data_IF_760542741290
#
_entry.id   IF_760542741290
#
_cell.length_a   1.000
_cell.length_b   1.000
_cell.length_c   1.000
_cell.angle_alpha   90.00
_cell.angle_beta   90.00
_cell.angle_gamma   90.00
#
_symmetry.space_group_name_H-M   'P 1'
#
loop_
_entity.id
_entity.type
_entity.pdbx_description
1 polymer ?
#
# COMPACT_ATOMS: atom_id res chain seq x y z
N UNK A 1 8.56 -13.82 18.44
CA UNK A 1 9.37 -14.00 17.25
C UNK A 1 11.07 -13.39 17.79
N UNK A 2 11.86 -14.21 18.27
CA UNK A 2 12.99 -14.34 19.06
C UNK A 2 13.60 -14.05 18.63
N UNK A 3 13.83 -14.58 17.66
CA UNK A 3 15.47 -14.85 16.28
C UNK A 3 14.90 -14.31 15.33
N UNK A 4 13.92 -13.70 14.87
CA UNK A 4 13.92 -12.75 13.73
C UNK A 4 13.56 -13.52 12.14
N UNK A 5 13.28 -14.90 12.36
CA UNK A 5 12.61 -15.91 11.83
C UNK A 5 11.74 -15.72 11.11
N UNK A 6 11.01 -15.62 9.36
CA UNK A 6 10.02 -15.56 9.23
C UNK A 6 10.23 -17.09 8.42
N UNK A 7 8.82 -17.49 8.75
CA UNK A 7 8.21 -18.98 8.04
C UNK A 7 7.08 -18.71 7.25
N UNK A 8 7.27 -19.06 5.80
CA UNK A 8 6.32 -19.01 5.19
C UNK A 8 4.96 -20.39 5.79
N UNK A 9 3.43 -19.39 6.32
CA UNK A 9 2.54 -20.12 7.07
C UNK A 9 1.92 -20.41 5.65
N UNK A 10 1.76 -20.22 4.32
CA UNK A 10 1.14 -21.03 3.42
C UNK A 10 1.19 -20.56 2.31
N UNK A 11 1.31 -21.64 1.27
CA UNK A 11 1.74 -21.60 -0.55
C UNK A 11 0.29 -21.10 -0.99
N UNK A 12 0.38 -19.87 -1.68
CA UNK A 12 -0.36 -19.38 -2.53
C UNK A 12 -0.45 -19.13 -4.00
N UNK A 13 -1.57 -19.66 -5.53
CA UNK A 13 -1.17 -19.03 -6.49
C UNK A 13 -1.21 -17.64 -6.87
N UNK A 14 -1.94 -16.85 -5.84
CA UNK A 14 -2.57 -15.36 -6.66
C UNK A 14 -0.57 -14.61 -5.83
N UNK A 15 -1.09 -13.81 -7.41
CA UNK A 15 0.03 -12.88 -6.49
C UNK A 15 -0.06 -11.34 -6.10
N UNK A 16 0.46 -11.17 -5.00
CA UNK A 16 0.57 -10.45 -4.06
C UNK A 16 1.53 -8.95 -4.71
N UNK A 17 2.00 -9.31 -6.01
CA UNK A 17 2.95 -8.66 -6.23
C UNK A 17 2.30 -7.13 -6.37
N UNK A 18 3.03 -6.66 -5.81
CA UNK A 18 3.13 -4.58 -5.69
C UNK A 18 2.41 -4.35 -4.85
N UNK A 19 1.57 -5.07 -3.82
CA UNK A 19 1.48 -4.24 -2.30
C UNK A 19 2.19 -4.38 -1.62
N UNK A 20 1.90 -2.78 -1.14
CA UNK A 20 3.37 -2.50 -0.50
C UNK A 20 3.28 -1.72 0.79
N UNK A 21 1.72 -0.87 0.64
CA UNK A 21 1.12 -0.13 1.99
C UNK A 21 -0.35 -1.24 2.19
N UNK A 22 0.20 -1.00 3.75
CA UNK A 22 -1.89 -2.13 3.95
C UNK A 22 -2.23 -1.69 5.43
N UNK A 23 -3.34 -1.12 5.49
CA UNK A 23 -3.74 -0.60 7.01
C UNK A 23 -5.29 -1.39 6.52
N UNK A 24 -5.89 -1.48 7.46
CA UNK A 24 -6.52 -1.93 8.42
C UNK A 24 -8.02 -0.72 8.52
N UNK A 25 -9.58 -0.73 8.29
CA UNK A 25 -10.25 0.22 8.59
C UNK A 25 -10.64 -0.39 10.08
N UNK A 26 -11.44 0.96 10.92
CA UNK A 26 -11.93 0.77 12.55
C UNK A 26 -12.14 -0.55 12.77
N UNK A 27 -12.88 -0.87 11.76
CA UNK A 27 -14.45 -2.15 12.25
C UNK A 27 -13.49 -3.41 11.81
N UNK A 28 -12.16 -3.39 11.22
CA UNK A 28 -11.51 -4.64 10.43
C UNK A 28 -12.23 -5.16 9.25
N UNK A 29 -13.52 -4.67 8.50
CA UNK A 29 -14.35 -5.67 7.83
C UNK A 29 -13.60 -5.44 6.53
N UNK A 30 -12.61 -4.42 5.99
CA UNK A 30 -11.72 -3.84 5.17
C UNK A 30 -10.13 -3.84 5.14
N UNK A 31 -9.05 -4.19 4.41
CA UNK A 31 -7.99 -3.89 4.69
C UNK A 31 -8.00 -2.66 3.29
N UNK A 32 -7.34 -1.62 3.32
CA UNK A 32 -6.86 -1.02 2.22
C UNK A 32 -5.09 -0.85 2.10
N UNK A 33 -5.27 -1.27 0.80
CA UNK A 33 -3.67 -1.80 0.28
C UNK A 33 -3.30 -0.26 -1.10
N UNK A 34 -2.40 -0.17 -0.62
CA UNK A 34 -1.37 0.29 -1.74
C UNK A 34 -0.50 -0.62 -2.44
N UNK A 35 -0.95 -0.53 -3.98
CA UNK A 35 0.11 -1.23 -5.22
C UNK A 35 0.86 -0.05 -5.86
N UNK A 36 2.42 -0.15 -5.98
CA UNK A 36 3.60 0.30 -6.65
C UNK A 36 3.70 -1.14 -7.85
N UNK A 37 5.06 -0.77 -8.74
CA UNK A 37 5.09 -1.71 -9.23
C UNK A 37 4.83 -2.30 -10.25
N UNK A 38 3.05 -1.71 -10.49
CA UNK A 38 2.32 -2.11 -11.23
C UNK A 38 1.73 -0.79 -12.24
N UNK A 39 1.75 -0.58 -13.64
CA UNK A 39 1.06 0.54 -13.83
C UNK A 39 -0.43 0.35 -14.69
N UNK A 40 -1.11 1.31 -14.05
CA UNK A 40 -0.92 2.05 -13.34
C UNK A 40 -1.61 1.86 -12.27
N UNK A 41 -0.38 2.37 -11.03
CA UNK A 41 -0.69 2.46 -9.50
C UNK A 41 -1.89 2.47 -8.91
N UNK A 42 -2.39 1.85 -7.78
CA UNK A 42 -3.55 1.28 -7.32
C UNK A 42 -3.60 1.94 -5.65
N UNK A 43 -4.74 2.54 -5.08
CA UNK A 43 -4.88 2.41 -4.32
C UNK A 43 -6.43 1.30 -3.72
N UNK A 44 -6.33 0.29 -3.05
CA UNK A 44 -7.91 -0.56 -3.05
C UNK A 44 -8.23 -1.22 -2.07
N UNK A 45 -9.55 -1.23 -1.33
CA UNK A 45 -10.09 -2.09 -0.50
C UNK A 45 -10.18 -3.44 -0.58
N UNK A 46 -9.90 -4.42 0.14
CA UNK A 46 -9.81 -5.64 0.31
C UNK A 46 -11.08 -5.80 1.20
N UNK A 47 -11.91 -6.69 0.71
CA UNK A 47 -13.34 -7.18 2.03
C UNK A 47 -13.04 -8.27 2.80
N UNK A 48 -13.48 -8.46 3.51
CA UNK A 48 -13.36 -9.89 4.13
C UNK A 48 -14.71 -10.06 4.38
N UNK A 49 -14.86 -11.57 4.45
CA UNK A 49 -15.93 -12.34 4.64
C UNK A 49 -15.96 -12.29 6.39
N UNK A 50 -17.64 -12.42 7.33
CA UNK A 50 -17.29 -12.39 8.11
C UNK A 50 -16.45 -13.27 9.21
N UNK A 51 -16.28 -12.78 10.03
CA UNK A 51 -15.32 -13.30 10.99
C UNK A 51 -13.52 -12.95 10.67
N UNK A 52 -13.31 -12.27 9.45
CA UNK A 52 -11.78 -11.84 8.70
C UNK A 52 -11.22 -13.09 8.17
N UNK A 53 -11.98 -14.22 8.25
CA UNK A 53 -11.54 -15.79 7.68
C UNK A 53 -11.38 -16.28 5.95
N UNK A 54 -11.65 -14.68 5.18
CA UNK A 54 -11.45 -15.34 3.87
C UNK A 54 -11.66 -13.87 3.43
N UNK A 55 -11.01 -13.32 2.24
CA UNK A 55 -11.44 -12.26 0.97
C UNK A 55 -12.93 -12.26 0.49
N UNK A 56 -13.64 -11.66 0.76
CA UNK A 56 -14.75 -11.63 0.14
C UNK A 56 -15.04 -10.75 -1.73
N UNK A 57 -14.19 -9.59 -1.09
CA UNK A 57 -14.25 -8.91 -2.65
C UNK A 57 -13.11 -7.80 -2.52
N UNK A 58 -12.98 -6.96 -3.61
CA UNK A 58 -11.99 -6.04 -3.31
C UNK A 58 -12.97 -4.75 -4.52
N UNK A 59 -12.61 -3.30 -3.87
CA UNK A 59 -12.60 -2.13 -4.54
C UNK A 59 -11.61 -1.61 -5.46
N UNK A 60 -11.60 -0.74 -6.41
CA UNK A 60 -10.76 0.25 -6.59
C UNK A 60 -10.89 1.60 -6.47
N UNK A 61 -10.51 2.09 -5.39
CA UNK A 61 -10.43 3.43 -4.55
C UNK A 61 -9.76 4.70 -5.09
N UNK A 62 -8.63 4.51 -5.64
CA UNK A 62 -7.87 4.86 -6.84
C UNK A 62 -6.93 4.82 -7.65
N UNK A 63 -6.75 4.91 -8.50
CA UNK A 63 -5.95 4.09 -9.86
C UNK A 63 -5.20 5.52 -10.64
N UNK A 64 -3.94 5.58 -11.10
CA UNK A 64 -3.38 6.17 -11.52
C UNK A 64 -3.21 7.84 -11.66
N UNK A 65 -3.81 8.38 -10.06
CA UNK A 65 -3.66 9.67 -9.62
C UNK A 65 -2.40 10.45 -10.23
N UNK A 66 -2.47 11.51 -10.64
CA UNK A 66 -1.62 12.46 -11.81
C UNK A 66 -0.55 12.60 -10.40
N UNK A 67 -0.53 12.66 -8.81
CA UNK A 67 0.45 12.77 -8.18
C UNK A 67 1.08 11.44 -8.18
N UNK A 68 1.15 10.28 -8.22
CA UNK A 68 1.45 9.08 -8.20
C UNK A 68 2.70 8.91 -8.94
N UNK A 69 4.17 8.91 -8.05
CA UNK A 69 5.82 8.92 -7.96
C UNK A 69 5.62 7.45 -7.34
N UNK A 70 5.62 5.97 -7.73
CA UNK A 70 5.76 5.13 -6.81
C UNK A 70 5.19 5.52 -5.35
N UNK A 71 3.46 5.23 -5.25
CA UNK A 71 2.93 5.13 -3.91
C UNK A 71 3.44 4.05 -2.94
N UNK A 72 3.46 4.16 -1.40
CA UNK A 72 3.96 3.03 -0.43
C UNK A 72 2.83 3.08 0.55
N UNK A 73 3.54 3.76 1.30
CA UNK A 73 2.48 3.13 2.59
C UNK A 73 1.42 4.20 2.85
N UNK A 74 0.39 4.00 3.64
CA UNK A 74 -0.35 4.76 4.12
C UNK A 74 -0.85 4.53 6.07
N UNK A 75 -1.21 5.39 6.33
CA UNK A 75 -2.30 5.58 7.41
C UNK A 75 -3.74 5.14 7.12
N UNK A 76 -4.80 4.47 8.21
CA UNK A 76 -5.83 4.90 8.13
C UNK A 76 -6.17 5.18 9.43
N UNK A 77 -7.60 6.30 9.26
CA UNK A 77 -8.25 7.08 10.81
C UNK A 77 -8.98 7.41 10.33
N UNK A 78 -10.00 7.56 11.19
CA UNK A 78 -11.21 8.98 11.14
C UNK A 78 -11.87 8.41 9.70
N UNK A 79 -11.68 7.35 9.67
CA UNK A 79 -12.60 6.80 7.81
C UNK A 79 -11.60 7.29 6.81
N UNK A 80 -10.86 8.08 7.32
CA UNK A 80 -9.75 8.34 5.85
C UNK A 80 -8.54 7.70 5.38
N UNK A 81 -8.11 7.60 4.42
CA UNK A 81 -6.38 7.70 4.20
C UNK A 81 -5.61 8.55 4.01
N UNK A 82 -4.32 8.55 4.58
CA UNK A 82 -3.34 9.04 4.47
C UNK A 82 -1.95 8.48 3.52
N UNK A 83 -1.67 8.54 2.45
CA UNK A 83 -0.84 7.62 2.09
C UNK A 83 0.30 8.88 1.39
N UNK A 84 1.64 7.56 1.16
CA UNK A 84 2.62 8.68 0.66
C UNK A 84 2.63 8.07 -0.95
N UNK A 85 2.27 9.34 -1.79
CA UNK A 85 2.13 9.36 -3.73
C UNK A 85 2.95 9.37 -4.54
N UNK A 86 4.12 9.97 -4.00
CA UNK A 86 5.24 10.20 -4.60
C UNK A 86 7.17 9.66 -4.04
N UNK A 87 7.08 8.62 -3.40
CA UNK A 87 8.08 7.98 -2.65
C UNK A 87 9.70 7.95 -3.69
N UNK A 88 10.84 8.46 -2.92
CA UNK A 88 11.63 9.28 -3.76
C UNK A 88 12.54 7.80 -3.77
N UNK A 89 12.18 6.71 -3.61
CA UNK A 89 13.06 5.61 -3.33
C UNK A 89 13.51 4.89 -5.14
N UNK A 90 13.24 5.44 -6.05
CA UNK A 90 13.43 5.33 -7.51
C UNK A 90 15.38 6.12 -7.40
N UNK A 91 15.04 7.58 -6.72
CA UNK A 91 16.44 7.50 -7.06
C UNK A 91 17.87 7.48 -5.99
N UNK A 92 17.88 6.84 -5.10
CA UNK A 92 18.33 5.98 -3.80
C UNK A 92 18.90 4.64 -4.58
N UNK A 93 20.24 4.50 -4.91
CA UNK A 93 20.96 3.55 -5.17
C UNK A 93 20.77 1.93 -4.50
N UNK A 94 21.10 1.18 -4.27
CA UNK A 94 21.21 0.12 -3.92
C UNK A 94 22.23 0.01 -2.67
N UNK A 95 23.44 0.62 -3.25
CA UNK A 95 24.61 1.26 -2.71
C UNK A 95 24.81 2.20 -1.68
N UNK A 96 23.81 2.51 -1.47
CA UNK A 96 23.47 3.50 -0.28
C UNK A 96 24.23 4.97 -0.73
N UNK A 97 24.08 5.26 -1.19
CA UNK A 97 24.63 6.44 -2.03
C UNK A 97 23.69 7.48 -1.94
N UNK A 98 23.79 8.82 -1.90
CA UNK A 98 23.07 9.72 -1.72
C UNK A 98 21.76 9.75 -3.07
N UNK A 99 20.56 10.87 -3.43
CA UNK A 99 20.11 10.75 -4.53
C UNK A 99 20.76 10.78 -5.63
N UNK A 100 20.29 10.11 -6.80
CA UNK A 100 20.94 10.53 -7.83
C UNK A 100 19.89 11.61 -8.47
N UNK A 101 19.30 12.43 -8.30
CA UNK A 101 18.76 13.41 -8.48
C UNK A 101 18.51 14.52 -7.34
N UNK A 102 17.24 15.35 -8.12
CA UNK A 102 16.63 16.24 -7.27
C UNK A 102 15.21 15.39 -6.49
N UNK A 103 15.19 15.32 -5.03
CA UNK A 103 14.00 15.00 -4.25
C UNK A 103 13.02 15.77 -4.31
N UNK A 104 11.65 15.37 -5.25
CA UNK A 104 10.68 16.51 -4.96
C UNK A 104 9.96 16.96 -3.57
N UNK A 105 9.53 17.54 -3.42
CA UNK A 105 8.67 17.36 -1.97
C UNK A 105 7.82 16.32 -1.83
N UNK A 106 7.28 15.83 -0.64
CA UNK A 106 6.55 14.73 -0.22
C UNK A 106 5.59 15.16 -0.41
N UNK A 107 4.69 14.12 -1.43
CA UNK A 107 3.01 14.11 -1.35
C UNK A 107 2.15 13.49 -0.48
N UNK A 108 1.21 14.08 0.41
CA UNK A 108 0.49 13.18 1.22
C UNK A 108 -1.24 13.14 0.43
N UNK A 109 -1.50 12.34 0.15
CA UNK A 109 -2.44 12.38 -0.72
C UNK A 109 -3.85 11.61 0.74
N UNK A 110 -4.79 12.54 1.13
CA UNK A 110 -6.22 12.03 1.56
C UNK A 110 -6.88 11.35 0.53
N UNK A 111 -7.91 10.59 1.40
CA UNK A 111 -8.93 9.50 0.62
C UNK A 111 -9.82 9.59 1.39
N UNK A 112 -11.13 10.11 1.05
CA UNK A 112 -12.20 9.93 2.43
C UNK A 112 -13.08 8.25 1.95
N UNK A 113 -13.37 7.51 3.39
CA UNK A 113 -13.98 6.67 2.65
C UNK A 113 -15.18 6.09 2.90
N UNK A 114 -15.73 7.34 3.32
CA UNK A 114 -17.59 7.65 2.95
C UNK A 114 -17.94 7.67 2.02
#
# INVERSE_FOLDING_TARGET
>A
LEDGAATLVRAGTESLIGIDGLGATRDGERLIAVRNGMAPNQVFAIEFAPRGRAVSGHEILLRGHADFGEPTLLDVKDDRIWLVANSPWPLYPDDGSGPTGTVEPLVILEIDLD
#
